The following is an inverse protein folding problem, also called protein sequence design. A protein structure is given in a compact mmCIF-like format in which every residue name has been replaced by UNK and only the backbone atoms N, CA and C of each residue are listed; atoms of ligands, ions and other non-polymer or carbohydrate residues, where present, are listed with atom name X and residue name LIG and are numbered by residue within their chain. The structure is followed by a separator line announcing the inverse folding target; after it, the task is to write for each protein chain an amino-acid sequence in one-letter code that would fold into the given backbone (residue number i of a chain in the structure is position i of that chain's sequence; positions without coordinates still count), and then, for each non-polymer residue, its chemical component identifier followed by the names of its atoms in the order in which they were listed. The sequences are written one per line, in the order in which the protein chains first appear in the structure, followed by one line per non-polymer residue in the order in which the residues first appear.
data_IF_463279112198
#
_entry.id   IF_463279112198
#
_cell.length_a   1.000
_cell.length_b   1.000
_cell.length_c   1.000
_cell.angle_alpha   90.00
_cell.angle_beta   90.00
_cell.angle_gamma   90.00
#
_symmetry.space_group_name_H-M   'P 1'
#
loop_
_entity.id
_entity.type
_entity.pdbx_description
1 polymer ?
#
# COMPACT_ATOMS: atom_id res chain seq x y z
N UNK A 1 -7.61 -5.27 -17.04
CA UNK A 1 -9.17 -5.38 -16.99
C UNK A 1 -10.08 -5.34 -15.26
N UNK A 2 -9.13 -6.19 -14.50
CA UNK A 2 -9.58 -6.60 -13.14
C UNK A 2 -9.52 -4.99 -12.04
N UNK A 3 -8.33 -4.25 -12.27
CA UNK A 3 -8.12 -3.14 -11.92
C UNK A 3 -9.09 -2.07 -11.91
N UNK A 4 -9.26 -2.16 -13.61
CA UNK A 4 -9.81 -1.23 -14.40
C UNK A 4 -11.81 -1.06 -13.50
N UNK A 5 -11.98 -2.22 -13.39
CA UNK A 5 -13.82 -2.59 -12.90
C UNK A 5 -13.58 -2.06 -11.27
N UNK A 6 -12.28 -2.47 -10.65
CA UNK A 6 -12.11 -1.64 -9.45
C UNK A 6 -12.29 -0.56 -9.20
N UNK A 7 -11.48 0.03 -10.11
CA UNK A 7 -11.52 1.75 -9.82
C UNK A 7 -12.78 2.47 -10.29
N UNK A 8 -13.75 1.95 -11.40
CA UNK A 8 -14.77 2.29 -11.28
C UNK A 8 -15.62 2.16 -10.75
N UNK A 9 -16.07 0.95 -10.21
CA UNK A 9 -17.12 0.93 -8.76
C UNK A 9 -16.30 1.80 -7.39
N UNK A 10 -15.48 1.65 -7.50
CA UNK A 10 -14.94 3.01 -6.15
C UNK A 10 -15.51 4.33 -6.68
N UNK A 11 -15.06 4.53 -7.82
CA UNK A 11 -15.59 6.04 -8.39
C UNK A 11 -17.47 6.19 -7.93
N UNK A 12 -17.66 5.39 -8.37
CA UNK A 12 -19.06 5.13 -8.51
C UNK A 12 -19.84 5.20 -7.65
N UNK A 13 -19.36 4.46 -6.11
CA UNK A 13 -19.82 4.29 -5.12
C UNK A 13 -19.41 6.00 -3.79
N UNK A 14 -17.95 6.25 -4.28
CA UNK A 14 -17.64 7.42 -3.97
C UNK A 14 -18.06 8.97 -4.42
N UNK A 15 -18.59 8.40 -4.98
CA UNK A 15 -19.45 9.75 -5.41
C UNK A 15 -21.21 10.23 -5.41
N UNK A 16 -21.29 8.87 -4.72
CA UNK A 16 -22.93 8.61 -4.49
C UNK A 16 -23.61 9.69 -3.26
N UNK A 17 -22.65 9.69 -2.63
CA UNK A 17 -23.11 10.77 -1.53
C UNK A 17 -22.99 12.36 -2.22
N UNK A 18 -22.39 12.63 -3.21
CA UNK A 18 -22.47 14.23 -3.95
C UNK A 18 -23.78 14.94 -4.37
N UNK A 19 -24.36 13.46 -5.06
CA UNK A 19 -25.44 13.58 -5.78
C UNK A 19 -26.97 13.54 -4.99
N UNK A 20 -26.58 13.00 -3.17
CA UNK A 20 -27.97 13.44 -2.45
C UNK A 20 -27.72 14.99 -1.89
N UNK A 21 -29.06 15.51 -1.98
CA UNK A 21 -29.83 16.75 -1.77
C UNK A 21 -29.17 16.73 -0.01
N UNK A 22 -28.36 17.65 0.71
CA UNK A 22 -28.67 17.28 1.93
C UNK A 22 -29.38 18.51 2.84
N UNK A 23 -29.91 18.13 3.55
CA UNK A 23 -30.80 19.03 4.41
C UNK A 23 -30.45 20.09 5.47
N UNK A 24 -28.77 20.15 5.27
CA UNK A 24 -27.95 21.01 6.46
C UNK A 24 -28.64 22.64 6.81
N UNK A 25 -29.20 22.80 7.81
CA UNK A 25 -29.59 23.92 8.20
C UNK A 25 -28.76 24.68 8.84
N UNK A 26 -27.27 23.73 9.26
CA UNK A 26 -26.53 24.70 10.42
C UNK A 26 -24.42 24.25 10.11
N UNK A 27 -24.03 25.70 9.97
CA UNK A 27 -22.66 25.59 9.76
C UNK A 27 -21.68 24.67 10.48
N UNK A 28 -21.66 23.34 10.69
CA UNK A 28 -21.01 22.47 11.28
C UNK A 28 -20.46 21.13 10.48
N UNK A 29 -19.50 21.96 10.85
CA UNK A 29 -18.11 21.18 10.12
C UNK A 29 -18.06 19.30 10.55
N UNK A 30 -19.07 18.64 10.80
CA UNK A 30 -19.03 17.20 11.58
C UNK A 30 -20.24 16.42 10.49
N UNK A 31 -19.21 15.95 9.38
CA UNK A 31 -20.78 15.10 8.96
C UNK A 31 -21.46 14.12 10.04
N UNK A 32 -22.32 14.12 9.96
CA UNK A 32 -23.71 13.72 10.74
C UNK A 32 -25.09 12.67 9.95
N UNK A 33 -25.54 11.57 10.01
CA UNK A 33 -26.17 10.78 9.49
C UNK A 33 -27.46 11.20 9.70
N UNK A 34 -28.04 11.74 10.76
CA UNK A 34 -29.45 12.68 10.72
C UNK A 34 -29.96 14.09 9.83
N UNK A 35 -28.83 14.25 9.21
CA UNK A 35 -28.89 14.82 8.19
C UNK A 35 -29.82 14.78 6.86
N UNK A 36 -29.69 13.09 6.72
CA UNK A 36 -30.38 12.80 5.60
C UNK A 36 -31.50 11.91 5.46
N UNK A 37 -31.90 12.27 6.64
CA UNK A 37 -33.47 11.12 7.08
C UNK A 37 -33.17 9.44 7.04
N UNK A 38 -34.19 9.20 7.25
CA UNK A 38 -34.28 7.53 7.27
C UNK A 38 -33.93 6.34 6.03
N UNK A 39 -34.24 6.91 5.00
CA UNK A 39 -33.31 6.05 3.61
C UNK A 39 -31.68 5.72 3.73
N UNK A 40 -31.14 6.80 4.58
CA UNK A 40 -29.83 6.82 4.62
C UNK A 40 -29.70 5.88 5.81
N UNK A 41 -29.97 5.62 6.96
CA UNK A 41 -29.99 4.95 7.89
C UNK A 41 -30.17 3.18 7.56
N UNK A 42 -30.88 2.73 6.85
CA UNK A 42 -31.20 1.71 5.37
C UNK A 42 -29.52 1.14 5.34
N UNK A 43 -29.19 2.33 4.43
CA UNK A 43 -27.61 2.52 3.82
C UNK A 43 -26.60 2.10 4.46
N UNK A 44 -26.67 2.95 5.42
CA UNK A 44 -25.73 2.79 6.54
C UNK A 44 -25.74 1.65 7.16
N UNK A 45 -26.47 1.11 7.70
CA UNK A 45 -26.94 -0.30 8.40
C UNK A 45 -26.52 -1.25 7.78
N UNK A 46 -26.89 -1.30 5.99
CA UNK A 46 -26.20 -2.23 5.06
C UNK A 46 -24.88 -2.51 4.94
N UNK A 47 -24.22 -0.87 5.02
CA UNK A 47 -22.39 -0.94 4.95
C UNK A 47 -21.87 -1.20 6.08
N UNK A 48 -22.39 -1.25 7.44
CA UNK A 48 -22.25 -1.27 8.59
C UNK A 48 -22.17 -3.24 8.24
N UNK A 49 -23.52 -3.86 8.16
CA UNK A 49 -22.98 -5.37 8.55
C UNK A 49 -22.66 -5.76 7.31
N UNK A 50 -22.32 -5.36 6.39
CA UNK A 50 -21.06 -5.78 5.21
C UNK A 50 -19.67 -5.84 5.54
N UNK A 51 -19.14 -4.81 5.99
CA UNK A 51 -17.75 -5.10 6.55
C UNK A 51 -17.36 -6.27 7.21
N UNK A 52 -18.26 -6.60 8.43
CA UNK A 52 -17.60 -7.62 9.24
C UNK A 52 -17.76 -9.08 8.48
N UNK A 53 -19.38 -8.85 8.06
CA UNK A 53 -19.32 -10.02 6.96
C UNK A 53 -18.73 -10.47 5.97
N UNK A 54 -18.12 -9.47 5.14
CA UNK A 54 -16.66 -10.02 4.21
C UNK A 54 -15.20 -10.10 5.35
N UNK A 55 -15.36 -9.73 6.18
CA UNK A 55 -14.18 -10.06 6.97
C UNK A 55 -14.66 -11.28 7.64
N UNK A 56 -15.12 -12.29 8.25
CA UNK A 56 -15.79 -13.05 8.60
C UNK A 56 -15.81 -14.53 7.52
N UNK A 57 -15.99 -14.09 6.59
CA UNK A 57 -15.94 -14.75 4.73
C UNK A 57 -14.61 -14.93 4.14
N UNK A 58 -13.65 -13.90 3.99
CA UNK A 58 -12.52 -14.08 3.92
C UNK A 58 -11.69 -14.74 4.94
N UNK A 59 -11.61 -14.14 6.29
CA UNK A 59 -11.26 -15.08 7.52
C UNK A 59 -11.08 -16.81 7.21
N UNK A 60 -12.74 -17.21 7.20
CA UNK A 60 -12.98 -18.59 6.80
C UNK A 60 -12.51 -19.29 5.57
N UNK A 61 -11.68 -18.31 4.29
CA UNK A 61 -11.89 -18.91 3.17
C UNK A 61 -9.91 -18.77 3.31
N UNK A 62 -9.57 -17.86 4.00
CA UNK A 62 -7.87 -18.03 4.17
C UNK A 62 -7.49 -19.26 5.36
N UNK A 63 -8.52 -19.73 6.45
CA UNK A 63 -8.55 -20.65 7.22
C UNK A 63 -8.76 -22.07 6.58
N UNK A 64 -9.58 -21.97 5.45
CA UNK A 64 -9.60 -23.36 4.75
C UNK A 64 -8.39 -23.42 4.11
N UNK A 65 -7.96 -22.15 3.33
CA UNK A 65 -6.49 -22.00 2.24
C UNK A 65 -5.25 -22.71 3.55
N UNK A 66 -5.29 -22.40 4.50
CA UNK A 66 -3.86 -22.84 5.31
C UNK A 66 -4.19 -23.76 5.82
N UNK A 67 -5.47 -24.21 6.19
CA UNK A 67 -5.59 -25.89 6.60
C UNK A 67 -5.35 -26.53 5.67
N UNK A 68 -5.54 -25.97 4.18
CA UNK A 68 -5.87 -27.07 3.03
C UNK A 68 -4.03 -27.08 2.88
N UNK A 69 -3.01 -25.84 2.51
CA UNK A 69 -2.02 -25.80 2.61
C UNK A 69 -0.78 -27.14 3.46
N UNK A 70 -1.41 -26.42 4.74
CA UNK A 70 -0.78 -27.14 5.51
C UNK A 70 -0.69 -29.35 5.87
N UNK A 71 -2.30 -29.58 5.32
CA UNK A 71 -1.93 -30.44 5.01
C UNK A 71 -1.48 -31.43 3.70
N UNK A 72 -1.49 -30.59 2.97
CA UNK A 72 -0.89 -31.25 1.56
C UNK A 72 0.77 -30.80 1.93
N UNK A 73 1.48 -30.44 2.92
CA UNK A 73 2.90 -30.31 3.05
C UNK A 73 3.04 -31.61 4.01
N UNK A 74 2.07 -31.88 5.04
CA UNK A 74 1.93 -32.93 5.55
C UNK A 74 1.82 -34.53 5.14
N UNK A 75 1.31 -34.20 4.20
CA UNK A 75 0.97 -35.75 3.05
C UNK A 75 2.27 -35.60 2.62
N UNK A 76 2.90 -34.66 2.05
CA UNK A 76 3.88 -34.98 0.84
C UNK A 76 5.37 -34.94 1.92
N UNK A 77 5.44 -35.39 3.29
CA UNK A 77 6.52 -35.09 3.98
C UNK A 77 6.50 -37.08 4.33
N UNK A 78 5.20 -37.75 4.69
CA UNK A 78 5.08 -39.31 5.03
C UNK A 78 5.29 -39.78 3.03
N UNK A 79 5.19 -39.54 2.03
CA UNK A 79 5.04 -40.39 1.14
C UNK A 79 6.02 -39.92 0.25
N UNK A 80 7.28 -38.75 0.10
CA UNK A 80 8.37 -38.58 -1.21
C UNK A 80 9.64 -38.59 -0.08
N UNK A 81 10.10 -39.54 0.18
CA UNK A 81 11.83 -39.64 -0.02
C UNK A 81 12.71 -39.60 -1.19
N UNK A 82 13.66 -38.41 -0.98
CA UNK A 82 14.43 -38.11 -2.84
C UNK A 82 14.17 -36.83 -3.08
N UNK A 83 15.04 -36.32 -4.06
CA UNK A 83 15.13 -34.85 -3.58
C UNK A 83 14.60 -34.33 -4.70
N UNK A 84 13.43 -34.71 -5.56
CA UNK A 84 12.47 -34.31 -5.80
C UNK A 84 11.15 -33.47 -5.04
N UNK A 85 11.30 -34.71 -3.94
CA UNK A 85 10.12 -34.36 -2.65
C UNK A 85 10.51 -33.42 -1.90
N UNK A 86 11.90 -33.07 -1.27
CA UNK A 86 12.15 -31.89 -0.83
C UNK A 86 11.85 -30.64 -1.58
N UNK A 87 12.17 -31.01 -2.97
CA UNK A 87 11.54 -29.39 -3.87
C UNK A 87 10.14 -28.78 -3.69
N UNK A 88 9.37 -29.96 -3.77
CA UNK A 88 7.90 -30.29 -3.65
C UNK A 88 7.37 -29.59 -2.14
N UNK A 89 8.46 -29.44 -1.15
CA UNK A 89 7.82 -29.35 -0.01
C UNK A 89 8.49 -28.06 0.12
N UNK A 90 9.21 -27.61 -0.16
CA UNK A 90 9.94 -26.35 -0.43
C UNK A 90 9.22 -25.39 -1.13
N UNK A 91 8.41 -25.82 -2.15
CA UNK A 91 7.57 -24.77 -2.98
C UNK A 91 6.21 -24.69 -2.33
N UNK A 92 5.66 -25.78 -1.79
CA UNK A 92 4.32 -25.74 -0.72
C UNK A 92 4.28 -25.01 0.38
N UNK A 93 6.08 -24.92 1.04
CA UNK A 93 6.20 -23.81 1.82
C UNK A 93 6.60 -22.44 1.65
N UNK A 94 6.64 -22.31 0.77
CA UNK A 94 7.07 -20.83 -0.35
C UNK A 94 5.34 -20.62 -0.36
N UNK A 95 4.24 -21.03 -0.55
CA UNK A 95 3.19 -20.30 -1.46
C UNK A 95 2.69 -19.96 0.11
N UNK A 96 2.96 -21.35 1.22
CA UNK A 96 1.99 -21.29 2.37
C UNK A 96 2.22 -19.81 2.68
N UNK A 97 3.71 -19.49 3.14
CA UNK A 97 4.21 -17.79 3.54
C UNK A 97 3.59 -16.93 2.51
N UNK A 98 3.10 -17.27 1.30
CA UNK A 98 2.45 -15.67 0.82
C UNK A 98 1.05 -15.94 1.37
N UNK A 99 0.55 -17.01 1.32
CA UNK A 99 -0.81 -17.26 1.84
C UNK A 99 -1.19 -16.21 3.49
N UNK A 100 -0.34 -17.21 4.26
CA UNK A 100 0.07 -16.39 5.25
C UNK A 100 0.08 -14.80 5.45
N UNK A 101 0.88 -13.98 4.47
CA UNK A 101 0.95 -12.45 4.70
C UNK A 101 -0.55 -12.09 4.27
N UNK A 102 -0.75 -12.66 3.37
CA UNK A 102 -2.09 -12.20 2.90
C UNK A 102 -3.24 -12.59 3.87
N UNK A 103 -3.16 -13.54 4.36
CA UNK A 103 -4.29 -13.55 5.67
C UNK A 103 -3.63 -12.65 6.75
N UNK A 104 -2.86 -12.06 7.05
CA UNK A 104 -1.92 -11.12 8.14
C UNK A 104 -2.67 -9.69 7.30
N UNK A 105 -2.47 -9.55 6.22
CA UNK A 105 -2.84 -8.46 5.36
C UNK A 105 -4.71 -8.11 5.67
N UNK A 106 -5.11 -9.23 5.30
CA UNK A 106 -6.95 -8.94 5.26
C UNK A 106 -7.23 -9.13 6.65
N UNK A 107 -6.60 -9.58 7.63
CA UNK A 107 -6.63 -9.83 9.02
C UNK A 107 -6.75 -8.70 9.79
N UNK A 108 -5.52 -8.03 9.51
CA UNK A 108 -5.00 -6.44 9.91
C UNK A 108 -6.17 -5.15 9.93
N UNK A 109 -6.30 -5.21 8.05
CA UNK A 109 -7.50 -4.57 7.33
C UNK A 109 -8.68 -4.70 7.92
N UNK A 110 -9.40 -5.88 8.02
CA UNK A 110 -10.67 -6.08 8.80
C UNK A 110 -10.73 -5.75 10.25
N UNK A 111 -9.39 -5.94 11.10
CA UNK A 111 -9.72 -5.51 12.23
C UNK A 111 -9.72 -3.90 12.84
N UNK A 112 -9.64 -2.98 11.77
CA UNK A 112 -8.88 -1.39 11.38
C UNK A 112 -10.45 -1.37 11.12
N UNK A 113 -11.14 -1.76 10.42
CA UNK A 113 -12.47 -1.31 9.77
C UNK A 113 -14.14 -1.66 11.09
N UNK A 114 -13.54 -2.78 11.50
CA UNK A 114 -14.45 -3.18 12.47
C UNK A 114 -15.08 -2.12 13.52
N UNK A 115 -14.30 -0.87 13.82
CA UNK A 115 -14.46 -0.21 14.74
C UNK A 115 -15.71 0.99 14.25
N UNK A 116 -15.06 1.15 12.91
CA UNK A 116 -16.02 2.06 11.92
C UNK A 116 -17.44 1.47 11.93
N UNK A 117 -17.74 0.04 11.39
CA UNK A 117 -18.48 -1.20 11.35
C UNK A 117 -19.34 -0.88 12.89
N UNK A 118 -18.97 -0.32 13.97
CA UNK A 118 -19.67 -0.18 15.37
C UNK A 118 -20.23 2.01 15.46
N UNK A 119 -19.76 2.45 14.98
CA UNK A 119 -19.93 3.80 14.47
C UNK A 119 -20.89 3.57 13.85
N UNK A 120 -20.91 3.24 12.83
CA UNK A 120 -22.21 3.41 12.12
C UNK A 120 -23.74 2.60 12.86
N UNK A 121 -23.20 1.79 13.35
CA UNK A 121 -24.50 1.10 14.08
C UNK A 121 -25.12 2.02 15.75
N UNK A 122 -23.88 2.93 15.83
CA UNK A 122 -23.56 3.88 17.28
C UNK A 122 -24.89 4.80 16.83
N UNK A 123 -24.55 5.67 15.51
CA UNK A 123 -24.98 6.77 14.70
C UNK A 123 -26.39 6.84 14.42
N UNK A 124 -27.04 5.42 14.49
CA UNK A 124 -28.65 4.84 13.81
C UNK A 124 -29.46 4.65 15.04
N UNK A 125 -29.02 4.13 15.79
CA UNK A 125 -29.18 3.81 17.34
C UNK A 125 -29.26 4.38 18.55
N UNK A 126 -28.33 4.93 18.75
CA UNK A 126 -27.74 5.56 20.28
C UNK A 126 -28.19 7.21 19.75
N UNK A 127 -28.79 7.76 21.05
CA UNK A 127 -29.07 9.03 21.27
C UNK A 127 -27.41 9.94 21.81
N UNK A 128 -26.92 10.71 21.07
CA UNK A 128 -25.53 11.12 21.10
C UNK A 128 -25.32 12.90 20.75
N UNK A 129 -24.73 12.97 22.64
CA UNK A 129 -24.29 14.61 22.38
C UNK A 129 -23.40 15.09 20.52
N UNK A 130 -23.26 16.06 20.32
CA UNK A 130 -21.85 16.17 20.05
C UNK A 130 -20.63 16.19 20.04
N UNK A 131 -20.40 16.46 21.57
CA UNK A 131 -19.16 15.80 22.06
C UNK A 131 -19.02 14.48 21.68
N UNK A 132 -19.56 13.48 22.00
CA UNK A 132 -19.61 12.23 22.21
C UNK A 132 -19.60 11.46 20.48
N UNK A 133 -20.55 12.05 19.88
CA UNK A 133 -20.38 11.97 18.28
C UNK A 133 -18.51 11.70 17.96
N UNK A 134 -17.93 13.15 18.03
CA UNK A 134 -16.49 13.47 17.75
C UNK A 134 -15.45 12.13 18.52
N UNK A 135 -15.91 11.91 19.89
CA UNK A 135 -15.14 10.91 20.51
C UNK A 135 -15.07 9.87 19.64
N UNK A 136 -16.24 9.51 18.92
CA UNK A 136 -16.46 7.94 18.76
C UNK A 136 -16.38 8.03 17.65
N UNK A 137 -16.30 8.70 16.89
CA UNK A 137 -16.08 9.13 15.20
C UNK A 137 -14.44 9.59 15.13
N UNK A 138 -13.72 10.04 15.99
CA UNK A 138 -12.28 10.18 16.15
C UNK A 138 -11.77 8.52 16.04
N UNK A 139 -12.33 7.66 17.64
CA UNK A 139 -11.97 6.55 17.79
C UNK A 139 -11.80 5.61 16.53
N UNK A 140 -13.13 5.80 16.19
CA UNK A 140 -13.67 4.74 15.13
C UNK A 140 -13.52 4.40 13.68
N UNK A 141 -12.83 5.82 13.35
CA UNK A 141 -12.45 6.16 12.16
C UNK A 141 -10.69 6.60 11.68
N UNK A 142 -10.26 6.57 13.20
CA UNK A 142 -8.54 6.37 13.66
C UNK A 142 -8.00 5.08 12.69
N UNK A 143 -8.18 4.26 13.18
CA UNK A 143 -7.61 2.91 12.32
C UNK A 143 -7.79 2.85 10.94
N UNK A 144 -8.58 3.17 10.33
CA UNK A 144 -8.98 3.11 8.91
C UNK A 144 -8.41 3.99 8.69
N UNK A 145 -7.77 4.81 8.74
CA UNK A 145 -6.60 5.50 8.17
C UNK A 145 -5.50 5.13 8.57
N UNK A 146 -4.90 4.93 9.23
CA UNK A 146 -3.69 4.12 9.79
C UNK A 146 -3.76 2.29 9.10
N UNK A 147 -4.61 1.76 8.27
CA UNK A 147 -4.81 0.41 7.62
C UNK A 147 -3.68 0.96 6.75
N UNK A 148 -3.55 1.46 5.95
CA UNK A 148 -3.31 2.30 5.22
C UNK A 148 -1.29 1.99 5.25
N UNK A 149 -0.97 2.34 6.42
CA UNK A 149 0.64 1.93 6.89
C UNK A 149 0.70 0.68 7.04
N UNK A 150 0.20 0.04 7.39
CA UNK A 150 0.27 -1.27 7.89
C UNK A 150 0.84 -2.42 7.08
N UNK A 151 1.01 -2.00 5.65
CA UNK A 151 0.81 -2.98 4.62
C UNK A 151 2.58 -2.78 3.80
N UNK A 152 3.38 -1.75 4.61
CA UNK A 152 4.83 -1.84 4.11
C UNK A 152 5.04 -2.43 5.50
N UNK A 153 4.55 -2.56 6.80
CA UNK A 153 4.83 -2.69 7.73
C UNK A 153 4.76 -4.81 7.86
N UNK A 154 3.91 -4.99 7.47
CA UNK A 154 3.56 -6.31 6.97
C UNK A 154 4.86 -6.88 6.23
N UNK A 155 4.76 -6.21 4.50
CA UNK A 155 6.02 -6.66 3.56
C UNK A 155 6.91 -6.53 4.17
N UNK A 156 7.36 -5.45 5.23
CA UNK A 156 8.99 -5.28 5.62
C UNK A 156 9.47 -6.17 6.78
N UNK A 157 8.15 -7.03 7.80
CA UNK A 157 8.68 -7.99 8.31
C UNK A 157 9.00 -9.32 8.00
N UNK A 158 8.21 -9.13 7.10
CA UNK A 158 7.54 -10.97 6.02
C UNK A 158 8.62 -11.19 4.92
N UNK A 159 8.92 -10.17 3.48
CA UNK A 159 9.66 -10.36 2.75
C UNK A 159 10.69 -9.86 2.96
N UNK A 160 12.17 -10.87 2.76
CA UNK A 160 13.49 -10.48 3.22
C UNK A 160 13.97 -9.34 1.80
N UNK A 161 13.46 -10.08 0.08
CA UNK A 161 13.54 -8.94 -0.36
C UNK A 161 12.78 -7.76 -0.66
N UNK A 162 11.86 -7.11 -0.38
CA UNK A 162 10.89 -6.00 0.12
C UNK A 162 11.68 -5.64 1.28
N UNK A 163 12.23 -5.76 2.06
CA UNK A 163 13.03 -5.33 3.59
C UNK A 163 14.58 -4.46 2.98
N UNK A 164 14.90 -5.88 1.77
CA UNK A 164 16.25 -5.38 1.38
C UNK A 164 15.74 -3.78 0.54
N UNK A 165 14.97 -4.42 -0.44
CA UNK A 165 14.69 -2.72 -1.05
C UNK A 165 14.38 -1.31 -0.50
N UNK A 166 13.25 -2.05 0.54
CA UNK A 166 13.43 -0.76 1.60
C UNK A 166 14.52 -0.01 2.39
N UNK A 167 15.51 -0.92 2.87
CA UNK A 167 16.43 -0.55 3.12
C UNK A 167 17.20 0.25 2.45
N UNK A 168 17.46 -0.25 1.34
CA UNK A 168 18.22 0.47 -0.04
C UNK A 168 17.77 1.78 -0.23
N UNK A 169 16.39 2.17 -0.38
CA UNK A 169 15.72 3.70 -0.48
C UNK A 169 15.94 4.39 0.85
N UNK A 170 15.44 3.72 2.08
CA UNK A 170 15.73 4.46 3.52
C UNK A 170 17.25 5.18 3.23
N UNK A 171 18.38 4.56 3.19
CA UNK A 171 19.76 3.97 3.15
C UNK A 171 19.82 5.42 2.30
N UNK A 172 19.57 5.48 0.90
CA UNK A 172 19.45 6.66 -0.06
C UNK A 172 19.11 7.77 0.24
N UNK A 173 17.36 7.93 0.79
CA UNK A 173 17.19 9.50 1.38
C UNK A 173 17.98 9.40 2.52
N UNK A 174 18.74 8.86 3.49
CA UNK A 174 19.06 9.17 4.78
C UNK A 174 20.73 9.95 3.79
N UNK A 175 21.52 9.30 2.77
CA UNK A 175 22.84 9.91 2.30
C UNK A 175 22.14 10.98 1.67
N UNK A 176 21.22 11.14 1.16
CA UNK A 176 20.80 12.28 0.39
C UNK A 176 20.48 13.57 1.42
N UNK A 177 20.01 13.23 2.48
CA UNK A 177 20.29 14.03 3.52
C UNK A 177 21.73 14.33 4.17
N UNK A 178 22.30 13.53 4.10
CA UNK A 178 24.02 13.72 4.46
C UNK A 178 24.97 14.54 3.77
N UNK A 179 24.50 14.78 2.58
CA UNK A 179 24.88 15.49 1.45
C UNK A 179 24.97 17.14 2.06
N UNK A 180 25.62 17.88 2.59
CA UNK A 180 25.45 19.25 2.36
C UNK A 180 26.10 19.73 1.00
N UNK A 181 25.43 20.30 0.27
CA UNK A 181 25.43 20.57 -0.81
C UNK A 181 27.29 21.28 -1.31
N UNK A 182 28.24 20.13 -1.28
CA UNK A 182 29.08 20.29 -1.76
C UNK A 182 29.21 20.58 -3.07
N UNK A 183 29.31 21.62 -4.04
CA UNK A 183 29.79 22.24 -5.21
C UNK A 183 30.71 21.38 -5.70
N UNK A 184 30.79 20.32 -5.92
CA UNK A 184 31.64 19.51 -6.70
C UNK A 184 30.78 19.61 -8.38
N UNK A 185 30.14 20.29 -9.15
CA UNK A 185 29.51 20.23 -10.19
C UNK A 185 30.16 21.43 -11.20
N UNK A 186 31.36 21.72 -10.87
CA UNK A 186 32.30 22.71 -11.26
C UNK A 186 33.89 21.99 -12.02
N UNK A 187 34.16 21.25 -11.47
CA UNK A 187 35.17 20.66 -11.62
C UNK A 187 35.19 20.17 -12.49
N UNK A 188 34.44 19.17 -13.14
CA UNK A 188 34.31 18.24 -14.45
C UNK A 188 33.73 19.03 -15.62
N UNK A 189 33.72 19.78 -15.51
CA UNK A 189 33.44 20.72 -16.92
C UNK A 189 34.84 21.96 -17.28
N UNK A 190 35.01 22.30 -16.44
CA UNK A 190 36.81 22.78 -16.27
C UNK A 190 37.89 21.44 -16.63
N UNK A 191 37.66 20.26 -16.70
CA UNK A 191 38.37 19.42 -17.36
C UNK A 191 37.87 19.25 -18.67
N UNK A 192 36.98 19.04 -19.18
CA UNK A 192 36.99 19.09 -20.55
C UNK A 192 36.86 20.29 -21.43
N UNK A 193 36.89 21.67 -20.94
CA UNK A 193 37.33 22.85 -21.66
C UNK A 193 38.87 22.71 -21.77
N UNK A 194 39.90 22.37 -20.84
CA UNK A 194 40.84 22.20 -21.14
C UNK A 194 41.90 21.49 -22.15
N UNK A 195 41.01 19.89 -22.31
CA UNK A 195 40.90 19.19 -23.46
C UNK A 195 40.78 19.40 -24.65
N UNK A 196 39.72 20.22 -25.20
CA UNK A 196 39.29 20.61 -26.47
C UNK A 196 39.90 21.65 -26.50
N UNK A 197 41.02 22.65 -25.54
CA UNK A 197 41.81 23.84 -26.29
C UNK A 197 43.23 23.11 -26.20
N UNK A 198 43.22 22.07 -25.46
CA UNK A 198 44.42 21.73 -26.15
C UNK A 198 44.64 20.60 -27.54
N UNK A 199 43.53 19.90 -27.99
CA UNK A 199 42.85 19.11 -29.05
C UNK A 199 43.02 20.03 -30.03
N UNK A 200 42.78 21.80 -29.93
CA UNK A 200 42.33 22.91 -30.99
C UNK A 200 44.22 22.84 -31.41
N UNK A 201 45.05 23.18 -30.21
CA UNK A 201 46.36 23.09 -30.62
C UNK A 201 47.07 22.06 -31.42
N UNK A 202 46.76 21.01 -31.14
CA UNK A 202 47.35 19.74 -31.50
C UNK A 202 46.93 19.63 -32.92
N UNK A 203 45.93 20.14 -33.70
CA UNK A 203 45.12 20.18 -34.95
C UNK A 203 45.22 21.12 -35.91
N UNK A 204 45.46 21.88 -35.42
CA UNK A 204 46.37 23.25 -35.98
C UNK A 204 48.02 23.22 -36.71
N UNK A 205 48.94 22.43 -35.67
CA UNK A 205 50.03 22.07 -35.64
C UNK A 205 50.18 20.82 -36.80
N UNK A 206 49.40 19.71 -37.04
CA UNK A 206 48.74 18.65 -37.90
C UNK A 206 48.44 19.09 -39.17
N UNK A 207 47.85 20.35 -39.53
CA UNK A 207 47.02 20.69 -40.77
C UNK A 207 48.18 21.65 -41.43
N UNK A 208 49.44 21.84 -40.82
CA UNK A 208 50.64 22.30 -41.51
C UNK A 208 51.83 21.72 -42.53
N UNK A 209 51.52 20.60 -42.06
CA UNK A 209 52.78 19.08 -42.20
C UNK A 209 52.35 18.17 -43.58
N UNK A 210 50.58 18.56 -44.07
CA UNK A 210 50.61 17.52 -45.43
C UNK A 210 50.08 18.42 -46.47
N UNK A 211 51.18 19.46 -46.46
CA UNK A 211 51.57 19.99 -47.79
C UNK A 211 52.56 19.70 -48.36
N UNK A 212 53.46 18.74 -48.50
CA UNK A 212 54.59 18.13 -49.25
C UNK A 212 54.50 16.85 -49.84
N UNK A 213 53.75 16.07 -49.73
CA UNK A 213 53.31 14.64 -50.67
C UNK A 213 52.13 14.35 -51.49
N UNK A 214 51.74 14.97 -52.66
CA UNK A 214 50.98 14.96 -53.63
C UNK A 214 50.17 16.32 -53.87
#
# INVERSE_FOLDING_TARGET
MVLFVIWIYNIMFGLLPVFIPNNDTDDVWVCRAESYGNEQDVITLIVAGFVPAYFLLMSGLYLVMLRKATNQIKKHRTLTNGDYGKNLIKEARSRRRGLVTMAMLVGAFGLCFLPSSFQFVYEVYATYTLKQLIIVQTFCEYPVFVSSMINPVIYGLRNKNFRKAMKAVVVRCVRCRQKPQRTDTISHELGRCKIHLKLREATSNLSTSWSQCA
#
